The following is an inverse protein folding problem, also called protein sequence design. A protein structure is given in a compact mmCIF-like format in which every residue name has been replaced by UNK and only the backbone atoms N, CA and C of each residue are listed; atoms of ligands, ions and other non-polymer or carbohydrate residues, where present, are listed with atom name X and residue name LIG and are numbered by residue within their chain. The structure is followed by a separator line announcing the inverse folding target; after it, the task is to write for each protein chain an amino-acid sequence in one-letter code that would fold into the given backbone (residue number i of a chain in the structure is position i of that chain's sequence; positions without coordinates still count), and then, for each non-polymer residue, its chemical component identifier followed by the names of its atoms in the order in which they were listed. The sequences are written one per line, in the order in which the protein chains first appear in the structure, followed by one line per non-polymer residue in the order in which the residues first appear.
data_IF_701478011533
#
_entry.id   IF_701478011533
#
_cell.length_a   1.000
_cell.length_b   1.000
_cell.length_c   1.000
_cell.angle_alpha   90.00
_cell.angle_beta   90.00
_cell.angle_gamma   90.00
#
_symmetry.space_group_name_H-M   'P 1'
#
loop_
_entity.id
_entity.type
_entity.pdbx_description
1 polymer ?
#
# COMPACT_ATOMS: atom_id res chain seq x y z
N UNK A 1 4.66 19.16 -19.94
CA UNK A 1 3.40 18.29 -19.57
C UNK A 1 3.57 18.70 -17.82
N UNK A 2 2.12 18.93 -17.22
CA UNK A 2 2.99 19.36 -16.04
C UNK A 2 2.10 17.61 -15.42
N UNK A 3 2.42 17.34 -14.19
CA UNK A 3 1.98 16.12 -13.53
C UNK A 3 1.64 16.82 -12.45
N UNK A 4 0.24 16.28 -11.71
CA UNK A 4 -0.11 15.84 -10.46
C UNK A 4 0.23 14.62 -9.63
N UNK A 5 1.19 14.99 -8.81
CA UNK A 5 1.34 13.93 -7.72
C UNK A 5 0.46 13.35 -6.64
N UNK A 6 -0.39 12.30 -6.30
CA UNK A 6 -1.67 11.93 -5.59
C UNK A 6 -0.87 10.74 -4.37
N UNK A 7 -0.44 11.09 -3.42
CA UNK A 7 0.02 10.16 -2.58
C UNK A 7 -1.39 9.62 -1.28
N UNK A 8 -1.31 8.49 -1.26
CA UNK A 8 -2.05 7.57 -0.21
C UNK A 8 -1.46 6.59 0.73
N UNK A 9 -2.38 6.53 1.93
CA UNK A 9 -1.69 5.42 2.33
C UNK A 9 -2.55 4.16 2.87
N UNK A 10 -2.43 2.96 2.42
CA UNK A 10 -3.38 1.94 2.98
C UNK A 10 -3.10 0.78 3.65
N UNK A 11 -3.97 1.21 4.90
CA UNK A 11 -3.45 0.03 6.16
C UNK A 11 -4.31 -1.39 5.63
N UNK A 12 -3.83 -2.17 5.98
CA UNK A 12 -4.46 -3.27 5.95
C UNK A 12 -4.30 -4.24 7.21
N UNK A 13 -5.04 -5.18 7.99
CA UNK A 13 -5.05 -6.00 8.97
C UNK A 13 -5.36 -7.34 8.12
N UNK A 14 -4.67 -8.26 8.73
CA UNK A 14 -4.74 -9.78 8.41
C UNK A 14 -4.51 -10.48 9.78
N UNK A 15 -5.24 -12.04 10.19
CA UNK A 15 -4.95 -12.45 11.01
C UNK A 15 -4.30 -13.55 10.65
N UNK A 16 -3.40 -14.10 11.25
CA UNK A 16 -2.19 -14.97 10.59
C UNK A 16 -1.59 -15.09 9.68
N UNK A 17 -0.80 -15.38 8.69
CA UNK A 17 0.05 -14.97 7.84
C UNK A 17 -0.63 -14.24 6.75
N UNK A 18 0.21 -13.01 6.21
CA UNK A 18 -0.23 -11.88 5.81
C UNK A 18 0.93 -11.77 4.52
N UNK A 19 1.67 -12.57 4.25
CA UNK A 19 2.76 -12.43 3.19
C UNK A 19 2.18 -12.21 2.09
N UNK A 20 1.47 -13.42 1.58
CA UNK A 20 0.49 -13.91 1.11
C UNK A 20 -0.89 -12.47 0.16
N UNK A 21 -1.14 -11.79 1.16
CA UNK A 21 -1.91 -10.89 1.36
C UNK A 21 -1.47 -9.78 0.75
N UNK A 22 -0.52 -9.64 1.63
CA UNK A 22 0.40 -8.27 0.93
C UNK A 22 0.95 -8.37 -0.16
N UNK A 23 1.44 -9.42 -0.72
CA UNK A 23 1.97 -9.50 -2.18
C UNK A 23 0.94 -9.51 -3.26
N UNK A 24 -0.45 -9.43 -3.12
CA UNK A 24 -1.81 -9.48 -4.01
C UNK A 24 -1.79 -7.89 -3.69
N UNK A 25 -2.22 -7.16 -2.93
CA UNK A 25 -2.35 -5.76 -2.78
C UNK A 25 -1.06 -5.23 -3.26
N UNK A 26 -0.30 -5.30 -3.47
CA UNK A 26 1.65 -4.68 -4.13
C UNK A 26 1.55 -4.95 -5.42
N UNK A 27 1.14 -6.22 -6.21
CA UNK A 27 0.74 -6.46 -7.21
C UNK A 27 -0.19 -5.92 -7.92
N UNK A 28 -1.48 -5.73 -7.09
CA UNK A 28 -2.35 -4.82 -7.62
C UNK A 28 -2.24 -3.30 -7.79
N UNK A 29 -1.25 -2.76 -6.95
CA UNK A 29 -0.79 -1.68 -7.09
C UNK A 29 -0.54 -1.21 -8.07
N UNK A 30 1.09 -2.12 -8.28
CA UNK A 30 1.82 -1.87 -9.39
C UNK A 30 1.20 -2.00 -11.17
N UNK A 31 0.41 -2.95 -10.71
CA UNK A 31 -0.29 -2.98 -12.33
C UNK A 31 -1.77 -1.96 -12.28
N UNK A 32 -2.07 -1.08 -11.65
CA UNK A 32 -2.49 -0.09 -10.96
C UNK A 32 -1.67 1.43 -11.76
N UNK A 33 -0.87 1.50 -11.74
CA UNK A 33 0.78 2.23 -12.13
C UNK A 33 0.54 3.27 -10.58
N UNK A 34 0.55 2.52 -10.03
CA UNK A 34 1.22 3.34 -8.61
C UNK A 34 2.31 2.87 -8.11
N UNK A 35 3.02 3.74 -7.76
CA UNK A 35 4.42 3.70 -7.21
C UNK A 35 4.73 3.57 -5.61
N UNK A 36 5.04 2.19 -5.25
CA UNK A 36 5.25 2.25 -3.60
C UNK A 36 6.40 2.95 -3.03
N UNK A 37 6.03 4.15 -2.40
CA UNK A 37 6.75 4.69 -1.51
C UNK A 37 7.51 4.17 -0.42
N UNK A 38 6.77 3.95 0.20
CA UNK A 38 7.56 2.89 1.54
C UNK A 38 6.73 1.94 2.14
N UNK A 39 7.06 0.83 2.86
CA UNK A 39 6.15 -0.60 2.97
C UNK A 39 6.58 -0.67 4.22
N UNK A 40 5.62 -0.42 5.31
CA UNK A 40 5.88 -0.60 6.98
C UNK A 40 4.99 -2.02 7.54
N UNK A 41 5.71 -2.45 8.43
CA UNK A 41 5.31 -3.65 9.61
C UNK A 41 4.78 -3.05 10.77
N UNK A 42 3.55 -2.67 11.13
CA UNK A 42 3.01 -1.63 11.74
C UNK A 42 4.03 -2.84 13.19
N UNK A 43 2.87 -3.78 13.34
CA UNK A 43 2.99 -4.87 13.97
C UNK A 43 1.67 -5.73 14.23
N UNK A 44 2.05 -6.34 15.62
CA UNK A 44 1.14 -7.99 15.56
C UNK A 44 0.58 -7.68 16.83
N UNK A 45 -1.06 -7.44 17.11
CA UNK A 45 -1.74 -7.46 18.12
C UNK A 45 -2.05 -9.22 18.56
N UNK A 46 -0.99 -9.12 19.45
CA UNK A 46 -1.02 -10.63 20.87
C UNK A 46 -2.54 -10.80 21.09
N UNK A 47 -3.24 -10.13 21.37
CA UNK A 47 -4.27 -10.19 21.98
C UNK A 47 -5.05 -10.93 20.65
N UNK A 48 -5.27 -10.58 19.48
CA UNK A 48 -6.02 -11.16 18.51
C UNK A 48 -5.86 -11.64 17.43
N UNK A 49 -4.30 -11.69 17.37
CA UNK A 49 -3.44 -12.21 15.92
C UNK A 49 -3.62 -11.69 14.67
N UNK A 50 -4.07 -10.15 14.49
CA UNK A 50 -3.68 -9.42 13.84
C UNK A 50 -2.62 -8.90 13.27
N UNK A 51 -2.05 -8.94 12.20
CA UNK A 51 -0.77 -8.06 12.01
C UNK A 51 -1.53 -6.65 10.97
N UNK A 52 -0.22 -5.48 11.30
CA UNK A 52 -1.00 -4.58 11.26
C UNK A 52 0.24 -3.72 10.02
N UNK A 53 -0.28 -3.58 8.56
CA UNK A 53 1.05 -3.62 7.72
C UNK A 53 0.50 -2.01 6.99
N UNK A 54 1.07 -1.65 6.82
CA UNK A 54 0.98 0.23 5.95
C UNK A 54 1.66 0.13 4.92
N UNK A 55 0.58 0.56 3.63
CA UNK A 55 1.95 0.56 2.18
C UNK A 55 1.76 2.10 2.07
N UNK A 56 2.34 3.17 1.56
CA UNK A 56 2.02 4.49 1.30
C UNK A 56 2.72 3.98 -0.36
N UNK A 57 2.35 4.75 -1.15
CA UNK A 57 1.43 4.90 -2.26
C UNK A 57 1.25 6.30 -3.31
N UNK A 58 1.99 6.31 -3.99
CA UNK A 58 2.01 7.91 -5.36
C UNK A 58 1.73 7.36 -6.68
N UNK A 59 0.76 8.12 -6.95
CA UNK A 59 0.47 7.96 -8.46
C UNK A 59 0.87 9.75 -9.62
N UNK A 60 1.00 9.13 -10.51
CA UNK A 60 1.27 10.30 -11.06
C UNK A 60 0.59 10.86 -12.44
N UNK A 61 -0.13 11.74 -12.16
CA UNK A 61 -1.13 11.95 -13.62
C UNK A 61 -0.36 13.51 -14.11
N UNK A 62 -1.25 13.39 -15.61
CA UNK A 62 -0.51 14.10 -16.38
C UNK A 62 -2.05 15.29 -16.16
N UNK A 63 -1.09 15.77 -15.87
CA UNK A 63 -2.37 17.24 -15.71
C UNK A 63 -2.42 17.95 -17.67
N UNK A 64 -3.57 18.55 -17.93
CA UNK A 64 -4.00 18.76 -19.15
C UNK A 64 -4.43 20.09 -18.92
N UNK A 65 -3.52 21.02 -19.16
CA UNK A 65 -3.74 22.46 -19.12
C UNK A 65 -4.53 23.77 -20.25
#
# INVERSE_FOLDING_TARGET
PQYEVQEARLAFFKKGSYTRQKNRIVRALLAADFTITDRRYIGHEDDTGYHHYAIDVAKHYEMEV
#
